data_IF_001810822169
#
_entry.id   IF_001810822169
#
_cell.length_a   1.000
_cell.length_b   1.000
_cell.length_c   1.000
_cell.angle_alpha   90.00
_cell.angle_beta   90.00
_cell.angle_gamma   90.00
#
_symmetry.space_group_name_H-M   'P 1'
#
loop_
_entity.id
_entity.type
_entity.pdbx_description
1 polymer ?
#
# COMPACT_ATOMS: atom_id res chain seq x y z
N UNK A 1 -13.67 -3.05 -13.93
CA UNK A 1 -12.71 -3.15 -12.16
C UNK A 1 -11.22 -3.92 -12.95
N UNK A 2 -10.62 -3.37 -13.23
CA UNK A 2 -8.99 -4.59 -13.62
C UNK A 2 -8.01 -3.17 -13.52
N UNK A 3 -8.21 -2.10 -13.13
CA UNK A 3 -6.62 -0.94 -12.65
C UNK A 3 -6.29 -1.08 -11.59
N UNK A 4 -7.13 -1.62 -10.70
CA UNK A 4 -6.15 -1.79 -8.77
C UNK A 4 -5.67 -2.88 -8.95
N UNK A 5 -5.66 -4.32 -9.20
CA UNK A 5 -5.20 -5.45 -9.11
C UNK A 5 -3.87 -5.01 -9.79
N UNK A 6 -3.71 -4.59 -11.22
CA UNK A 6 -2.36 -4.91 -12.24
C UNK A 6 -1.62 -3.80 -11.71
N UNK A 7 -2.08 -2.78 -10.56
CA UNK A 7 -1.12 -1.89 -9.53
C UNK A 7 -0.58 -2.20 -8.67
N UNK A 8 -1.76 -2.87 -7.65
CA UNK A 8 -0.96 -3.99 -6.81
C UNK A 8 0.44 -4.91 -6.64
N UNK A 9 -0.12 -5.56 -8.10
CA UNK A 9 0.93 -6.67 -8.72
C UNK A 9 2.58 -5.82 -8.62
N UNK A 10 2.17 -4.81 -9.58
CA UNK A 10 3.80 -3.53 -9.80
C UNK A 10 4.34 -3.18 -8.20
N UNK A 11 3.48 -2.37 -7.66
CA UNK A 11 4.02 -2.48 -6.11
C UNK A 11 4.38 -3.27 -5.14
N UNK A 12 3.97 -4.51 -5.56
CA UNK A 12 4.39 -5.97 -4.64
C UNK A 12 6.49 -5.88 -5.73
N UNK A 13 6.38 -6.15 -6.95
CA UNK A 13 7.55 -6.06 -7.24
C UNK A 13 8.23 -5.25 -6.98
N UNK A 14 7.95 -4.13 -7.04
CA UNK A 14 9.09 -2.98 -6.98
C UNK A 14 9.35 -2.81 -5.15
N UNK A 15 8.52 -3.36 -4.00
CA UNK A 15 8.74 -3.75 -3.00
C UNK A 15 9.75 -4.78 -2.41
N UNK A 16 9.45 -6.01 -3.66
CA UNK A 16 10.34 -7.27 -3.66
C UNK A 16 11.54 -7.25 -3.44
N UNK A 17 11.75 -6.09 -5.03
CA UNK A 17 13.27 -5.84 -5.36
C UNK A 17 13.98 -5.28 -4.36
N UNK A 18 13.52 -4.22 -3.36
CA UNK A 18 13.87 -2.98 -2.55
C UNK A 18 14.53 -4.45 -1.28
N UNK A 19 13.50 -5.10 -0.85
CA UNK A 19 14.04 -5.30 0.13
C UNK A 19 14.58 -7.20 -0.11
N UNK A 20 14.61 -7.18 -1.23
CA UNK A 20 15.84 -7.92 -1.83
C UNK A 20 17.07 -7.77 -1.46
N UNK A 21 17.01 -6.27 -2.50
CA UNK A 21 18.29 -5.92 -2.03
C UNK A 21 18.98 -5.51 -0.61
N UNK A 22 18.51 -4.91 0.53
CA UNK A 22 17.94 -4.97 1.69
C UNK A 22 18.57 -6.24 2.34
N UNK A 23 18.06 -7.29 2.32
CA UNK A 23 18.07 -8.34 3.18
C UNK A 23 19.16 -9.72 2.71
N UNK A 24 19.25 -9.08 1.19
CA UNK A 24 20.34 -10.63 0.28
C UNK A 24 21.19 -10.76 0.98
N UNK A 25 21.92 -10.46 1.79
CA UNK A 25 23.10 -10.72 2.91
C UNK A 25 22.69 -11.29 3.59
N UNK A 26 21.78 -11.54 4.45
CA UNK A 26 21.01 -12.24 5.91
C UNK A 26 20.20 -13.52 5.29
N UNK A 27 19.17 -12.93 4.42
CA UNK A 27 18.20 -13.86 4.25
C UNK A 27 18.47 -14.20 2.51
N UNK A 28 17.65 -15.37 2.44
CA UNK A 28 17.64 -16.06 1.17
C UNK A 28 16.68 -15.65 0.26
N UNK A 29 16.83 -14.31 -1.18
CA UNK A 29 15.68 -14.19 -2.21
C UNK A 29 14.08 -14.77 -1.95
N UNK A 30 14.38 -16.13 -2.27
CA UNK A 30 13.28 -16.40 -1.79
C UNK A 30 12.60 -16.51 -0.67
N UNK A 31 13.38 -16.47 0.22
CA UNK A 31 12.25 -16.22 1.94
C UNK A 31 11.60 -14.49 2.00
N UNK A 32 12.40 -13.83 1.26
CA UNK A 32 12.10 -12.31 1.31
C UNK A 32 10.92 -12.40 0.22
N UNK A 33 10.88 -13.10 -0.85
CA UNK A 33 9.58 -12.95 -1.72
C UNK A 33 8.49 -13.75 -1.28
N UNK A 34 8.36 -14.77 -0.75
CA UNK A 34 7.42 -15.38 0.20
C UNK A 34 6.91 -14.75 1.34
N UNK A 35 7.84 -13.71 1.72
CA UNK A 35 7.44 -13.01 3.48
C UNK A 35 6.46 -11.74 2.26
N UNK A 36 6.61 -11.13 1.48
CA UNK A 36 6.31 -10.07 0.62
C UNK A 36 4.96 -10.73 -0.17
N UNK A 37 4.63 -11.88 -0.51
CA UNK A 37 3.31 -12.44 -0.73
C UNK A 37 2.72 -12.52 0.04
N UNK A 38 2.70 -12.92 1.29
CA UNK A 38 2.27 -13.13 2.54
C UNK A 38 1.59 -11.63 2.83
N UNK A 39 2.35 -11.29 3.23
CA UNK A 39 2.11 -9.90 3.66
C UNK A 39 1.18 -9.00 2.40
N UNK A 40 0.74 -9.40 1.02
CA UNK A 40 -0.02 -8.43 0.29
C UNK A 40 -1.21 -9.48 0.80
N UNK A 41 -1.36 -11.08 0.50
CA UNK A 41 -2.43 -11.64 1.24
C UNK A 41 -3.14 -11.35 2.56
N UNK A 42 -2.40 -10.98 3.13
CA UNK A 42 -3.01 -10.24 4.15
C UNK A 42 -3.52 -8.65 4.37
N UNK A 43 -3.31 -7.91 3.20
CA UNK A 43 -3.52 -6.74 3.18
C UNK A 43 -5.02 -6.92 2.35
N UNK A 44 -5.06 -7.79 1.34
CA UNK A 44 -6.33 -8.23 -0.08
C UNK A 44 -7.30 -8.86 1.17
N UNK A 45 -7.03 -9.32 2.24
CA UNK A 45 -8.06 -9.27 3.05
C UNK A 45 -8.66 -8.41 4.39
N UNK A 46 -7.57 -7.17 4.83
CA UNK A 46 -7.63 -6.59 6.13
C UNK A 46 -7.68 -5.12 5.22
N UNK A 47 -7.58 -4.92 4.36
CA UNK A 47 -8.36 -3.50 3.54
C UNK A 47 -9.98 -3.73 3.24
N UNK A 48 -10.32 -3.32 4.42
CA UNK A 48 -11.75 -3.10 3.97
C UNK A 48 -12.00 -1.63 2.59
N UNK A 49 -12.10 -1.57 2.20
CA UNK A 49 -12.00 -0.85 0.63
C UNK A 49 -13.24 0.24 1.17
N UNK A 50 -14.20 0.03 2.18
CA UNK A 50 -15.09 0.93 2.14
C UNK A 50 -14.30 1.67 4.03
N UNK A 51 -13.95 1.19 4.48
CA UNK A 51 -12.85 1.88 5.94
C UNK A 51 -12.06 2.78 5.22
N UNK A 52 -11.00 2.38 3.73
CA UNK A 52 -10.27 3.00 3.35
C UNK A 52 -10.63 4.54 2.73
N UNK A 53 -11.56 4.52 1.75
CA UNK A 53 -12.36 5.03 1.70
C UNK A 53 -12.86 6.18 2.76
N UNK A 54 -13.36 6.13 3.45
CA UNK A 54 -14.17 6.73 4.76
C UNK A 54 -12.86 7.50 5.38
N UNK A 55 -11.76 7.25 5.50
CA UNK A 55 -10.26 7.56 5.85
C UNK A 55 -9.86 8.60 5.30
N UNK A 56 -10.05 8.37 3.98
CA UNK A 56 -9.43 9.08 3.03
C UNK A 56 -10.08 10.14 2.59
N UNK A 57 -11.56 10.49 3.09
CA UNK A 57 -12.68 11.01 2.80
C UNK A 57 -12.34 12.31 4.03
N UNK A 58 -12.06 11.46 5.49
CA UNK A 58 -11.91 12.20 6.61
C UNK A 58 -10.58 13.09 6.06
N UNK A 59 -9.76 12.35 6.06
CA UNK A 59 -8.56 12.83 5.65
C UNK A 59 -8.55 14.29 4.90
N UNK A 60 -8.51 14.10 3.75
CA UNK A 60 -8.91 14.66 2.74
C UNK A 60 -9.76 16.17 3.48
N UNK A 61 -11.01 15.76 3.51
CA UNK A 61 -11.95 17.00 4.10
C UNK A 61 -11.22 17.51 5.24
N UNK A 62 -10.71 17.17 6.17
CA UNK A 62 -9.65 17.66 7.52
C UNK A 62 -8.66 19.10 6.64
N UNK A 63 -7.56 18.31 5.78
CA UNK A 63 -6.85 18.88 4.70
C UNK A 63 -7.38 19.96 4.10
N UNK A 64 -8.24 19.87 3.98
CA UNK A 64 -9.07 20.82 2.69
C UNK A 64 -9.82 22.19 3.79
N UNK A 65 -10.21 21.55 5.11
CA UNK A 65 -10.87 22.84 5.94
C UNK A 65 -9.36 23.56 6.88
N UNK A 66 -8.14 22.91 6.89
CA UNK A 66 -7.24 23.21 6.83
C UNK A 66 -6.26 24.60 6.13
N UNK A 67 -7.14 24.69 5.02
CA UNK A 67 -6.58 25.46 3.89
C UNK A 67 -6.63 27.14 4.19
N UNK A 68 -6.06 27.80 4.34
CA UNK A 68 -6.17 29.29 4.29
C UNK A 68 -7.29 29.78 2.94
N UNK A 69 -8.27 29.72 3.13
CA UNK A 69 -8.77 29.97 2.14
C UNK A 69 -10.55 29.76 1.55
N UNK A 70 -10.62 28.51 2.22
CA UNK A 70 -11.40 28.03 2.50
C UNK A 70 -13.06 28.69 3.40
N UNK A 71 -12.82 29.65 3.72
CA UNK A 71 -13.93 30.58 4.48
C UNK A 71 -13.99 32.40 3.66
N UNK A 72 -14.59 32.20 2.64
CA UNK A 72 -14.88 33.88 1.90
C UNK A 72 -16.73 33.38 1.32
#
# INVERSE_FOLDING_TARGET
MATTARQSDHHVDIVSGELVREFQDVLPISTVTDVVAIARHDLEGQIVPEALQEMLHRLAHHRLSALPGSHR
#
